data_IF_330941104060
#
_entry.id   IF_330941104060
#
_cell.length_a   1.000
_cell.length_b   1.000
_cell.length_c   1.000
_cell.angle_alpha   90.00
_cell.angle_beta   90.00
_cell.angle_gamma   90.00
#
_symmetry.space_group_name_H-M   'P 1'
#
loop_
_entity.id
_entity.type
_entity.pdbx_description
1 polymer ?
#
# COMPACT_ATOMS: atom_id res chain seq x y z
N UNK A 1 -5.04 -9.07 -8.72
CA UNK A 1 -4.89 -7.73 -8.75
C UNK A 1 -5.35 -7.38 -10.43
N UNK A 2 -5.03 -6.10 -11.17
CA UNK A 2 -5.17 -5.62 -12.11
C UNK A 2 -4.20 -6.26 -13.39
N UNK A 3 -4.22 -7.82 -13.84
CA UNK A 3 -3.34 -8.61 -14.28
C UNK A 3 -2.59 -7.98 -15.87
N UNK A 4 -3.51 -7.24 -16.26
CA UNK A 4 -3.19 -7.14 -17.97
C UNK A 4 -3.03 -5.58 -17.62
N UNK A 5 -2.22 -5.09 -16.56
CA UNK A 5 -1.63 -3.26 -16.61
C UNK A 5 -0.88 -3.24 -15.43
N UNK A 6 0.51 -3.76 -15.66
CA UNK A 6 1.66 -3.63 -15.31
C UNK A 6 2.11 -2.13 -14.77
N UNK A 7 2.12 -0.86 -15.65
CA UNK A 7 1.73 0.78 -15.24
C UNK A 7 0.99 1.17 -13.92
N UNK A 8 0.28 0.10 -13.59
CA UNK A 8 -0.86 0.17 -12.40
C UNK A 8 -0.25 -0.29 -11.13
N UNK A 9 1.31 -1.46 -10.85
CA UNK A 9 1.78 -1.46 -9.54
C UNK A 9 2.53 -0.93 -8.94
N UNK A 10 2.78 -0.24 -7.92
CA UNK A 10 3.93 0.49 -7.77
C UNK A 10 5.20 -0.26 -7.93
N UNK A 11 6.46 0.41 -7.84
CA UNK A 11 7.74 -0.43 -8.10
C UNK A 11 7.91 -1.69 -6.68
N UNK A 12 8.75 -2.61 -6.97
CA UNK A 12 8.88 -3.51 -5.85
C UNK A 12 9.66 -2.89 -5.00
N UNK A 13 10.85 -2.14 -5.21
CA UNK A 13 11.46 -1.08 -4.19
C UNK A 13 10.48 -0.68 -2.92
N UNK A 14 9.94 -0.20 -3.39
CA UNK A 14 8.84 0.98 -2.55
C UNK A 14 7.90 -0.43 -1.63
N UNK A 15 8.02 -1.69 -1.69
CA UNK A 15 7.53 -2.64 -0.75
C UNK A 15 8.52 -2.72 -0.05
N UNK A 16 9.67 -3.57 -0.88
CA UNK A 16 10.62 -4.34 -0.03
C UNK A 16 11.79 -2.85 0.97
N UNK A 17 11.70 -1.72 0.62
CA UNK A 17 12.23 -0.74 1.37
C UNK A 17 11.65 -0.50 2.65
N UNK A 18 9.79 -0.37 2.39
CA UNK A 18 8.54 -0.53 3.42
C UNK A 18 9.00 -1.67 4.37
N UNK A 19 8.92 -3.19 3.82
CA UNK A 19 9.42 -4.67 4.36
C UNK A 19 10.19 -4.25 5.42
N UNK A 20 11.53 -3.77 5.00
CA UNK A 20 12.49 -3.50 5.98
C UNK A 20 12.53 -2.55 6.64
N UNK A 21 11.92 -1.38 6.66
CA UNK A 21 11.80 -0.20 7.45
C UNK A 21 10.88 -1.18 8.69
N UNK A 22 9.70 -1.82 8.71
CA UNK A 22 8.63 -2.59 9.03
C UNK A 22 9.47 -3.41 9.93
N UNK A 23 10.38 -4.60 9.75
CA UNK A 23 11.67 -5.13 10.42
C UNK A 23 11.87 -4.91 11.42
N UNK A 24 12.84 -3.34 11.09
CA UNK A 24 13.66 -2.65 11.95
C UNK A 24 12.65 -1.95 13.41
N UNK A 25 11.30 -1.73 13.00
CA UNK A 25 10.35 -1.65 14.11
C UNK A 25 9.67 -2.54 14.66
N UNK A 26 9.99 -3.83 14.39
CA UNK A 26 9.76 -5.38 15.19
C UNK A 26 8.00 -5.75 14.37
N UNK A 27 8.03 -5.23 13.40
CA UNK A 27 6.78 -5.08 12.84
C UNK A 27 6.81 -6.47 11.45
N UNK A 28 5.65 -7.33 11.71
CA UNK A 28 6.19 -8.66 10.50
C UNK A 28 6.00 -8.04 9.44
N UNK A 29 6.08 -7.79 7.89
CA UNK A 29 5.40 -7.86 6.78
C UNK A 29 4.96 -8.88 6.46
N UNK A 30 3.76 -8.66 5.54
CA UNK A 30 2.61 -10.01 4.73
C UNK A 30 2.50 -9.79 3.90
N UNK A 31 3.49 -10.63 2.92
CA UNK A 31 2.61 -9.96 1.60
C UNK A 31 1.31 -11.22 1.16
N UNK A 32 0.69 -10.32 0.31
CA UNK A 32 -0.58 -10.86 0.13
C UNK A 32 -0.89 -10.68 -1.59
N UNK A 33 -1.32 -11.95 -2.58
CA UNK A 33 -1.65 -11.59 -4.06
C UNK A 33 -2.50 -12.84 -4.46
N UNK A 34 -2.37 -12.47 -5.29
CA UNK A 34 -2.84 -14.17 -6.36
C UNK A 34 -1.64 -14.70 -7.35
N UNK A 35 -1.31 -15.79 -8.06
CA UNK A 35 -0.97 -16.54 -8.70
C UNK A 35 -0.24 -15.69 -9.74
N UNK A 36 -0.92 -14.15 -10.64
CA UNK A 36 -0.72 -13.50 -11.17
C UNK A 36 0.27 -12.17 -10.68
N UNK A 37 0.35 -12.27 -9.53
CA UNK A 37 1.21 -11.36 -8.60
C UNK A 37 2.60 -11.99 -8.48
N UNK A 38 3.02 -13.08 -7.88
CA UNK A 38 3.80 -14.37 -8.02
C UNK A 38 5.25 -13.69 -8.32
N UNK A 39 5.50 -13.39 -9.20
CA UNK A 39 7.44 -12.72 -9.98
C UNK A 39 7.50 -11.87 -8.66
N UNK A 40 5.86 -10.77 -9.11
CA UNK A 40 6.61 -9.14 -8.26
C UNK A 40 6.52 -9.27 -6.53
N UNK A 41 6.11 -10.93 -6.13
CA UNK A 41 6.27 -10.77 -4.72
C UNK A 41 7.49 -11.20 -4.61
N UNK A 42 7.69 -12.63 -5.10
CA UNK A 42 9.46 -12.98 -4.87
C UNK A 42 10.40 -12.10 -5.25
N UNK A 43 9.95 -11.08 -5.70
CA UNK A 43 11.11 -9.83 -6.07
C UNK A 43 10.96 -9.44 -4.87
N UNK A 44 9.67 -8.79 -3.85
CA UNK A 44 9.96 -8.03 -2.72
C UNK A 44 10.25 -8.74 -1.85
N UNK A 45 10.16 -10.47 -1.90
CA UNK A 45 10.81 -11.28 -0.45
C UNK A 45 12.40 -11.85 -0.45
N UNK A 46 12.77 -11.66 -1.85
CA UNK A 46 14.04 -11.48 -1.86
C UNK A 46 14.84 -10.35 -1.20
N UNK A 47 13.98 -8.88 -2.04
CA UNK A 47 14.67 -8.12 -1.59
C UNK A 47 13.87 -7.68 -0.08
N UNK A 48 13.23 -8.41 0.91
CA UNK A 48 12.83 -8.31 2.17
C UNK A 48 13.35 -9.72 3.31
N UNK A 49 14.37 -10.04 3.29
CA UNK A 49 14.29 -11.55 4.23
C UNK A 49 13.22 -11.36 5.63
N UNK A 50 12.56 -12.45 5.77
CA UNK A 50 11.97 -11.85 6.73
C UNK A 50 10.59 -11.34 6.56
N UNK A 51 10.05 -11.26 5.30
CA UNK A 51 8.61 -10.33 5.10
C UNK A 51 7.87 -11.94 4.99
N UNK A 52 7.07 -12.29 5.60
CA UNK A 52 6.02 -13.61 5.41
C UNK A 52 5.25 -13.73 3.86
N UNK A 53 5.31 -14.80 3.37
CA UNK A 53 4.41 -15.16 2.10
C UNK A 53 3.18 -15.91 2.41
N UNK A 54 2.05 -15.50 2.30
CA UNK A 54 1.01 -15.66 2.13
C UNK A 54 0.15 -15.31 0.81
N UNK A 55 0.90 -15.00 -0.50
CA UNK A 55 0.68 -15.10 -1.71
C UNK A 55 -0.16 -16.41 -2.48
N UNK A 56 -1.37 -16.43 -2.79
CA UNK A 56 -2.26 -17.64 -3.29
C UNK A 56 -2.72 -18.31 -2.05
N UNK A 57 -2.64 -17.76 -0.51
CA UNK A 57 -2.79 -18.99 0.76
C UNK A 57 -3.68 -18.41 1.06
N UNK A 58 -4.52 -17.19 0.82
CA UNK A 58 -5.73 -16.44 1.60
C UNK A 58 -6.85 -16.33 0.96
N UNK A 59 -8.04 -16.78 1.15
CA UNK A 59 -9.19 -16.07 0.89
C UNK A 59 -9.55 -15.01 1.54
N UNK A 60 -11.23 -14.31 1.07
CA UNK A 60 -11.36 -13.23 1.65
C UNK A 60 -11.84 -12.95 2.94
N UNK A 61 -12.13 -14.03 3.90
CA UNK A 61 -12.07 -14.14 5.31
C UNK A 61 -10.74 -14.04 6.29
N UNK A 62 -10.04 -14.98 5.47
CA UNK A 62 -8.60 -15.15 5.94
C UNK A 62 -8.04 -13.33 6.07
N UNK A 63 -8.35 -12.89 4.86
CA UNK A 63 -8.05 -11.69 4.53
C UNK A 63 -9.03 -10.15 5.31
N UNK A 64 -9.82 -11.02 5.66
CA UNK A 64 -10.42 -9.72 6.26
C UNK A 64 -10.08 -10.11 8.11
N UNK A 65 -9.50 -11.17 8.17
CA UNK A 65 -9.59 -11.46 9.88
C UNK A 65 -7.61 -11.18 10.04
N UNK A 66 -7.01 -11.26 8.54
CA UNK A 66 -5.60 -10.41 9.08
C UNK A 66 -5.38 -9.25 9.27
N UNK A 67 -6.32 -8.35 8.39
CA UNK A 67 -7.03 -6.81 8.02
C UNK A 67 -7.00 -6.46 9.91
N UNK A 68 -7.76 -7.22 10.78
CA UNK A 68 -8.56 -6.90 11.34
C UNK A 68 -7.27 -6.67 12.81
N UNK A 69 -6.19 -7.72 12.52
CA UNK A 69 -5.14 -7.28 13.47
C UNK A 69 -4.09 -6.72 13.41
N UNK A 70 -4.36 -6.37 12.06
CA UNK A 70 -3.03 -5.54 11.03
C UNK A 70 -2.80 -4.23 11.97
N UNK A 71 -1.70 -4.16 12.22
CA UNK A 71 -1.27 -2.55 12.56
C UNK A 71 -1.88 -1.59 11.49
N UNK A 72 -1.87 -2.01 10.19
CA UNK A 72 -2.51 -1.70 9.19
C UNK A 72 -2.02 -2.00 7.59
N UNK A 73 -2.34 -1.46 6.37
CA UNK A 73 -1.93 -2.04 4.97
C UNK A 73 -1.39 -1.60 3.97
N UNK A 74 -0.82 -1.55 3.09
CA UNK A 74 -0.26 -0.62 1.53
C UNK A 74 -0.70 -1.29 0.71
N UNK A 75 -1.02 -0.96 -0.10
CA UNK A 75 -1.07 -1.70 -1.57
C UNK A 75 -1.85 -1.04 -2.45
N UNK A 76 -1.36 -1.56 -3.76
CA UNK A 76 -2.33 -0.71 -5.04
C UNK A 76 -3.95 -0.80 -5.24
N UNK A 77 -4.22 0.51 -5.66
CA UNK A 77 -5.98 0.36 -6.10
C UNK A 77 -6.59 -0.87 -6.84
N UNK A 78 -6.80 -1.92 -5.73
CA UNK A 78 -7.31 -3.03 -5.88
C UNK A 78 -8.15 -3.63 -4.95
N UNK A 79 -9.51 -4.70 -5.45
CA UNK A 79 -10.18 -4.89 -4.49
C UNK A 79 -9.69 -5.63 -3.30
N UNK A 80 -8.72 -6.22 -2.83
CA UNK A 80 -8.00 -6.44 -1.32
C UNK A 80 -8.28 -5.32 -0.59
N UNK A 81 -7.31 -3.82 -1.39
CA UNK A 81 -7.57 -2.74 -0.47
C UNK A 81 -9.17 -2.41 0.28
N UNK A 82 -10.01 -2.97 -1.03
CA UNK A 82 -11.11 -1.76 -0.56
C UNK A 82 -11.91 -2.95 0.46
N UNK A 83 -11.43 -4.12 0.88
CA UNK A 83 -12.49 -5.32 1.67
C UNK A 83 -11.28 -4.67 3.22
N UNK A 84 -10.43 -4.71 3.41
CA UNK A 84 -8.71 -4.20 3.88
C UNK A 84 -9.93 -2.81 4.62
N UNK A 85 -9.79 -1.73 4.02
CA UNK A 85 -10.34 -0.56 4.54
C UNK A 85 -11.59 -0.73 5.01
N UNK A 86 -12.25 -1.75 4.20
CA UNK A 86 -13.93 -1.45 4.63
C UNK A 86 -14.08 -2.24 6.21
N UNK A 87 -13.35 -3.26 6.49
CA UNK A 87 -12.92 -3.69 8.05
C UNK A 87 -12.22 -2.97 8.89
N UNK A 88 -12.09 -1.50 8.66
CA UNK A 88 -11.51 -0.27 9.58
C UNK A 88 -9.98 -0.28 9.49
N UNK A 89 -9.01 -1.45 8.60
CA UNK A 89 -7.81 -1.49 9.09
C UNK A 89 -7.23 0.30 8.54
N UNK A 90 -6.17 0.79 8.93
CA UNK A 90 -5.46 1.88 8.42
C UNK A 90 -5.03 1.51 7.23
N UNK A 91 -5.42 1.87 5.78
CA UNK A 91 -4.83 1.60 4.33
C UNK A 91 -4.48 2.81 3.76
N UNK A 92 -3.31 2.79 3.35
CA UNK A 92 -2.26 3.44 2.72
C UNK A 92 -2.62 2.46 0.86
N UNK A 93 -3.26 3.44 0.34
CA UNK A 93 -3.64 3.10 -1.07
C UNK A 93 -2.76 3.98 -2.09
N UNK A 94 -1.83 3.17 -2.94
CA UNK A 94 -1.07 3.89 -3.56
C UNK A 94 -1.08 3.85 -5.14
N UNK A 95 -1.71 4.89 -5.44
CA UNK A 95 -1.90 5.38 -7.08
C UNK A 95 -1.17 5.85 -8.29
N UNK A 96 -0.66 5.53 -9.47
CA UNK A 96 -0.21 6.07 -10.70
C UNK A 96 -0.83 6.77 -11.10
N UNK A 97 -0.69 7.57 -12.01
CA UNK A 97 -1.16 8.24 -12.68
C UNK A 97 -2.35 7.77 -14.00
N UNK A 98 -2.44 6.52 -13.71
CA UNK A 98 -3.64 5.79 -14.98
C UNK A 98 -4.61 5.72 -14.20
N UNK A 99 -4.99 6.04 -12.60
CA UNK A 99 -6.38 6.05 -11.93
C UNK A 99 -6.39 7.40 -11.32
N UNK A 100 -7.79 7.27 -11.35
CA UNK A 100 -8.16 8.54 -10.31
C UNK A 100 -9.11 8.43 -9.22
N UNK A 101 -8.15 8.63 -8.00
CA UNK A 101 -8.74 8.33 -6.57
C UNK A 101 -9.63 8.65 -6.33
N UNK A 102 -10.62 10.13 -7.05
CA UNK A 102 -11.68 10.75 -7.09
C UNK A 102 -12.72 9.77 -6.87
N UNK A 103 -12.76 8.61 -7.82
CA UNK A 103 -13.64 8.01 -8.58
C UNK A 103 -13.82 6.44 -7.73
N UNK A 104 -12.85 6.10 -7.69
CA UNK A 104 -12.32 4.14 -7.43
C UNK A 104 -11.58 4.42 -5.94
N UNK A 105 -11.41 5.10 -5.47
CA UNK A 105 -10.27 4.72 -4.01
C UNK A 105 -11.22 4.23 -2.87
N UNK A 106 -10.67 2.96 -2.31
CA UNK A 106 -11.28 2.67 -1.02
C UNK A 106 -11.69 3.03 0.11
N UNK A 107 -13.21 2.43 0.44
CA UNK A 107 -14.27 3.68 1.59
C UNK A 107 -13.74 2.66 2.51
N UNK A 108 -13.58 3.28 4.14
CA UNK A 108 -12.97 3.02 5.18
C UNK A 108 -12.75 4.58 6.04
N UNK A 109 -12.76 4.50 7.34
CA UNK A 109 -12.59 5.30 8.34
C UNK A 109 -11.63 5.65 8.15
N UNK A 110 -10.38 4.66 8.37
CA UNK A 110 -8.60 5.01 8.22
C UNK A 110 -8.07 5.35 6.76
N UNK A 111 -8.48 5.57 5.56
CA UNK A 111 -8.06 5.56 4.71
C UNK A 111 -7.06 7.18 4.06
N UNK A 112 -6.01 6.22 3.47
CA UNK A 112 -4.97 7.25 2.93
C UNK A 112 -4.41 7.49 1.77
N UNK A 113 -4.79 8.29 0.63
CA UNK A 113 -3.65 7.76 -0.97
C UNK A 113 -2.58 8.31 -0.95
N UNK A 114 -1.90 7.96 -1.16
CA UNK A 114 -0.85 8.45 -2.37
C UNK A 114 -0.81 8.43 -4.01
N UNK A 115 -0.53 9.36 -4.23
CA UNK A 115 -0.72 9.26 -5.75
C UNK A 115 0.64 9.48 -6.45
N UNK A 116 1.17 9.16 -7.34
CA UNK A 116 2.76 9.61 -7.95
C UNK A 116 1.90 10.58 -9.32
N UNK A 117 2.52 11.47 -9.41
CA UNK A 117 2.38 12.64 -10.65
C UNK A 117 2.87 11.89 -11.99
N UNK A 118 3.97 11.10 -11.77
CA UNK A 118 4.67 10.17 -12.80
C UNK A 118 4.11 8.55 -12.75
N UNK A 119 4.09 8.32 -14.04
CA UNK A 119 3.85 6.61 -14.01
C UNK A 119 4.46 5.56 -12.87
N UNK A 120 6.07 5.90 -12.89
CA UNK A 120 7.39 5.30 -12.52
C UNK A 120 7.57 5.52 -11.04
N UNK A 121 7.19 6.89 -10.74
CA UNK A 121 7.93 7.30 -9.67
C UNK A 121 7.02 7.42 -8.14
N UNK A 122 6.71 6.44 -7.53
CA UNK A 122 6.56 6.17 -6.22
C UNK A 122 7.66 6.15 -5.20
N UNK A 123 7.77 7.03 -4.83
CA UNK A 123 9.11 6.85 -3.90
C UNK A 123 8.97 6.54 -2.99
N UNK A 124 10.05 5.85 -2.22
CA UNK A 124 9.81 4.77 -1.00
C UNK A 124 9.77 5.52 0.08
N UNK A 125 10.84 6.79 0.16
CA UNK A 125 10.54 7.57 1.43
C UNK A 125 9.15 7.91 1.57
N UNK A 126 8.42 8.51 0.81
CA UNK A 126 7.33 9.41 0.48
C UNK A 126 6.71 8.21 0.86
N UNK A 127 6.91 7.39 0.63
CA UNK A 127 5.15 5.80 1.18
C UNK A 127 5.61 5.48 2.50
N UNK A 128 7.11 5.43 3.46
CA UNK A 128 7.52 5.14 4.46
C UNK A 128 6.92 6.22 5.61
N UNK A 129 7.15 7.86 4.88
CA UNK A 129 6.79 8.64 5.73
C UNK A 129 4.74 8.80 5.95
N UNK A 130 4.02 8.39 4.16
CA UNK A 130 2.85 9.01 4.42
C UNK A 130 2.27 7.40 5.52
N UNK A 131 3.43 6.46 5.61
CA UNK A 131 2.68 5.25 6.33
C UNK A 131 3.17 5.47 8.02
N UNK A 132 4.20 5.79 8.79
CA UNK A 132 3.94 6.20 9.78
C UNK A 132 3.31 7.49 10.39
N UNK A 133 2.85 8.29 9.23
CA UNK A 133 1.50 9.61 9.93
C UNK A 133 0.45 8.53 9.55
N UNK A 134 0.14 7.50 8.79
CA UNK A 134 -1.11 7.26 8.58
C UNK A 134 -1.54 6.33 10.26
N UNK A 135 -0.36 5.48 10.68
CA UNK A 135 -0.70 4.63 11.97
C UNK A 135 -0.63 5.40 13.00
N UNK A 136 0.33 6.58 12.91
CA UNK A 136 0.02 7.65 14.22
C UNK A 136 -1.62 7.96 14.94
N UNK A 137 -1.85 8.22 13.81
CA UNK A 137 -3.66 8.70 14.08
C UNK A 137 -4.38 8.02 15.18
N UNK A 138 -4.86 8.43 16.25
CA UNK A 138 -5.72 7.43 17.29
C UNK A 138 -6.66 6.92 16.51
N UNK A 139 -7.10 6.23 17.09
CA UNK A 139 -8.58 4.88 16.87
C UNK A 139 -9.49 6.04 16.77
N UNK A 140 -10.32 6.15 15.87
CA UNK A 140 -11.72 7.45 15.75
C UNK A 140 -11.03 8.52 15.02
N UNK A 141 -10.15 9.12 15.05
CA UNK A 141 -9.51 10.47 14.43
C UNK A 141 -9.88 9.78 12.82
N UNK A 142 -10.96 10.80 12.23
CA UNK A 142 -11.46 10.77 11.06
C UNK A 142 -10.57 11.48 9.86
N UNK A 143 -9.71 11.17 8.86
CA UNK A 143 -8.75 11.56 8.52
C UNK A 143 -9.19 12.88 7.63
N UNK A 144 -8.32 14.04 7.90
CA UNK A 144 -8.92 15.23 7.38
C UNK A 144 -8.37 15.51 5.76
N UNK A 145 -9.61 15.02 4.96
CA UNK A 145 -8.91 14.73 3.79
C UNK A 145 -8.78 16.24 3.26
N UNK A 146 -7.02 16.51 3.33
CA UNK A 146 -6.15 17.41 2.63
C UNK A 146 -5.90 16.93 1.31
N UNK A 147 -6.57 18.04 0.05
CA UNK A 147 -6.39 17.66 -1.56
C UNK A 147 -4.60 17.35 -1.90
N UNK A 148 -4.36 16.59 -2.49
CA UNK A 148 -2.83 15.97 -2.99
C UNK A 148 -1.64 16.98 -2.43
N UNK A 149 -0.65 16.32 -1.76
CA UNK A 149 0.33 17.49 -1.82
C UNK A 149 1.37 16.81 -3.04
N UNK A 150 0.82 18.07 -4.26
CA UNK A 150 2.10 18.10 -4.83
C UNK A 150 3.39 18.54 -4.58
N UNK A 151 4.06 17.07 -5.18
CA UNK A 151 5.36 17.56 -4.93
C UNK A 151 6.12 18.84 -5.67
N UNK A 152 6.57 19.74 -5.51
CA UNK A 152 7.08 21.12 -6.13
C UNK A 152 8.63 20.41 -7.30
N UNK A 153 8.08 20.20 -8.43
CA UNK A 153 9.09 19.62 -9.82
C UNK A 153 10.26 21.25 -9.53
N UNK A 154 11.88 20.68 -9.29
CA UNK A 154 12.75 20.98 -9.07
C UNK A 154 13.01 22.12 -10.41
N UNK A 155 13.31 23.47 -10.02
CA UNK A 155 13.67 23.87 -11.53
C UNK A 155 15.04 23.43 -11.57
N UNK A 156 14.37 22.89 -13.11
CA UNK A 156 16.44 23.11 -14.04
C UNK A 156 16.82 24.73 -13.91
N UNK A 157 18.40 24.91 -14.01
CA UNK A 157 18.58 26.09 -14.25
C UNK A 157 19.83 26.01 -15.39
#
# INVERSE_FOLDING_TARGET
GAPHRPEKRAPVEVFASLCRYLQTRGIAPVLLGTADERAHIDEILAASPGAIDLCDRTGFGDLADLARGAVGAVGNDTGPMHLVAAVGCPSLVLFTAASDPRRVRPLGPRVRVLQSVAPDRLDAEAVTGAWEELVALPAGASNPSRPGISIPTARQR
#
